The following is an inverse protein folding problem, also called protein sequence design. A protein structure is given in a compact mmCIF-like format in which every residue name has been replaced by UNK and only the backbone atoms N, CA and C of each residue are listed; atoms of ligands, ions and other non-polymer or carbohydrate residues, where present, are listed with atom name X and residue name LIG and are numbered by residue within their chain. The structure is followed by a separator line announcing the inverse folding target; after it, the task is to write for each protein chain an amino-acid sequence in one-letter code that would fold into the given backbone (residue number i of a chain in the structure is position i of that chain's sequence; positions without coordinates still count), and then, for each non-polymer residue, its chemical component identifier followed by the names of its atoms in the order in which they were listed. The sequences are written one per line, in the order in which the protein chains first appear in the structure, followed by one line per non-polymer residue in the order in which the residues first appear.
data_IF_579100283418
#
_entry.id   IF_579100283418
#
_cell.length_a   1.000
_cell.length_b   1.000
_cell.length_c   1.000
_cell.angle_alpha   90.00
_cell.angle_beta   90.00
_cell.angle_gamma   90.00
#
_symmetry.space_group_name_H-M   'P 1'
#
loop_
_entity.id
_entity.type
_entity.pdbx_description
1 polymer ?
#
# COMPACT_ATOMS: atom_id res chain seq x y z
N UNK A 1 -19.00 16.78 22.46
CA UNK A 1 -18.66 18.52 22.17
C UNK A 1 -17.28 18.16 22.24
N UNK A 2 -16.04 17.46 22.91
CA UNK A 2 -14.22 16.99 22.50
C UNK A 2 -13.93 17.22 21.06
N UNK A 3 -14.51 16.49 20.07
CA UNK A 3 -14.87 15.78 19.02
C UNK A 3 -15.04 17.22 18.13
N UNK A 4 -15.65 17.51 18.46
CA UNK A 4 -16.42 18.83 17.28
C UNK A 4 -15.32 20.16 17.32
N UNK A 5 -14.23 19.95 18.65
CA UNK A 5 -14.01 21.55 18.96
C UNK A 5 -13.11 21.37 17.32
N UNK A 6 -12.06 20.15 17.00
CA UNK A 6 -10.91 20.36 16.07
C UNK A 6 -12.11 20.66 14.70
N UNK A 7 -12.60 19.72 13.80
CA UNK A 7 -14.22 19.90 12.97
C UNK A 7 -14.45 21.28 13.09
N UNK A 8 -14.60 22.20 14.30
CA UNK A 8 -15.17 23.40 14.17
C UNK A 8 -13.70 24.64 13.80
N UNK A 9 -12.49 23.95 14.51
CA UNK A 9 -11.16 24.90 14.33
C UNK A 9 -11.45 24.53 12.57
N UNK A 10 -10.86 23.39 11.68
CA UNK A 10 -10.51 23.26 10.75
C UNK A 10 -12.01 24.08 9.75
N UNK A 11 -12.66 24.31 10.13
CA UNK A 11 -14.03 24.75 9.31
C UNK A 11 -13.65 26.11 9.31
N UNK A 12 -13.30 26.79 10.31
CA UNK A 12 -12.97 28.05 10.45
C UNK A 12 -12.19 28.96 10.12
N UNK A 13 -11.29 27.63 9.90
CA UNK A 13 -9.84 28.07 9.11
C UNK A 13 -9.96 28.11 7.73
N UNK A 14 -10.84 27.39 6.93
CA UNK A 14 -11.08 28.05 5.66
C UNK A 14 -11.56 29.45 5.51
N UNK A 15 -12.25 30.24 5.99
CA UNK A 15 -12.18 31.49 6.11
C UNK A 15 -11.06 32.69 6.90
N UNK A 16 -9.97 31.91 6.96
CA UNK A 16 -8.57 32.60 7.35
C UNK A 16 -8.29 33.03 5.45
N UNK A 17 -7.44 34.53 5.70
CA UNK A 17 -6.89 34.64 4.26
C UNK A 17 -5.34 33.63 4.49
N UNK A 18 -4.97 33.65 3.25
CA UNK A 18 -3.79 32.38 3.48
C UNK A 18 -2.79 33.20 2.92
N UNK A 19 -1.62 32.89 3.36
CA UNK A 19 0.01 33.55 3.17
C UNK A 19 0.34 33.70 1.93
N UNK A 20 1.54 34.89 1.49
CA UNK A 20 2.16 35.06 -0.02
C UNK A 20 2.66 33.34 -0.33
N UNK A 21 2.92 32.39 0.62
CA UNK A 21 3.27 31.53 0.36
C UNK A 21 2.48 30.07 0.05
N UNK A 22 1.31 30.40 -0.21
CA UNK A 22 0.01 29.51 -0.70
C UNK A 22 0.28 29.98 -2.29
N UNK A 23 0.86 31.39 -3.10
CA UNK A 23 1.08 31.20 -4.38
C UNK A 23 1.68 30.42 -5.08
N UNK A 24 3.40 30.54 -3.74
CA UNK A 24 4.45 29.56 -4.36
C UNK A 24 4.47 28.49 -4.54
N UNK A 25 3.49 27.72 -3.41
CA UNK A 25 3.36 26.38 -3.61
C UNK A 25 2.35 25.56 -4.37
N UNK A 26 1.47 26.93 -4.84
CA UNK A 26 0.54 26.40 -5.95
C UNK A 26 1.19 26.27 -7.21
N UNK A 27 2.19 27.51 -7.47
CA UNK A 27 2.36 27.17 -8.89
C UNK A 27 3.65 26.58 -8.94
N UNK A 28 4.26 26.13 -7.96
CA UNK A 28 5.71 25.30 -8.05
C UNK A 28 5.47 24.13 -7.80
N UNK A 29 4.76 23.72 -6.80
CA UNK A 29 4.87 22.62 -5.92
C UNK A 29 3.65 21.41 -6.17
N UNK A 30 2.47 22.00 -6.10
CA UNK A 30 1.23 21.34 -6.07
C UNK A 30 1.08 20.06 -7.25
N UNK A 31 1.63 20.32 -8.44
CA UNK A 31 1.52 19.77 -9.54
C UNK A 31 2.67 18.43 -9.34
N UNK A 32 3.55 18.85 -8.94
CA UNK A 32 4.48 17.38 -8.18
C UNK A 32 3.70 16.79 -7.22
N UNK A 33 2.74 16.95 -6.14
CA UNK A 33 2.29 16.59 -4.93
C UNK A 33 1.29 15.58 -5.41
N UNK A 34 0.45 16.01 -6.59
CA UNK A 34 -0.59 15.67 -6.93
C UNK A 34 0.29 14.08 -7.88
N UNK A 35 1.07 14.99 -8.46
CA UNK A 35 1.34 13.66 -9.36
C UNK A 35 2.19 12.16 -8.61
N UNK A 36 3.11 12.69 -7.47
CA UNK A 36 3.00 11.71 -6.86
C UNK A 36 2.13 11.02 -5.68
N UNK A 37 1.41 11.60 -5.25
CA UNK A 37 0.34 11.14 -4.91
C UNK A 37 -0.04 10.32 -5.72
N UNK A 38 -0.66 10.36 -6.61
CA UNK A 38 -0.98 9.47 -8.03
C UNK A 38 -0.27 8.75 -8.14
N UNK A 39 1.02 8.68 -8.60
CA UNK A 39 1.97 7.68 -8.57
C UNK A 39 1.81 6.81 -7.52
N UNK A 40 1.92 7.02 -6.31
CA UNK A 40 1.56 6.15 -5.13
C UNK A 40 0.81 5.43 -4.56
N UNK A 41 -0.18 5.84 -5.20
CA UNK A 41 -1.74 5.04 -4.80
C UNK A 41 -1.62 3.98 -6.03
N UNK A 42 -1.69 4.39 -7.04
CA UNK A 42 -1.91 3.27 -8.40
C UNK A 42 -0.71 2.22 -8.20
N UNK A 43 0.45 2.37 -7.79
CA UNK A 43 1.58 1.55 -7.91
C UNK A 43 0.79 0.72 -6.18
N UNK A 44 0.97 0.89 -5.17
CA UNK A 44 0.14 0.37 -4.08
C UNK A 44 -1.28 -0.38 -4.44
N UNK A 45 -2.32 0.55 -5.37
CA UNK A 45 -3.22 -0.62 -5.34
C UNK A 45 -2.89 -1.58 -6.44
N UNK A 46 -2.21 -1.51 -7.43
CA UNK A 46 -1.45 -3.14 -8.21
C UNK A 46 -0.91 -3.98 -7.36
N UNK A 47 -0.32 -3.37 -6.62
CA UNK A 47 1.08 -4.23 -6.14
C UNK A 47 -0.51 -4.79 -4.28
N UNK A 48 -0.65 -4.48 -4.15
CA UNK A 48 -1.62 -4.99 -3.05
C UNK A 48 -2.85 -5.90 -3.82
N UNK A 49 -3.34 -5.18 -5.03
CA UNK A 49 -4.48 -6.16 -5.59
C UNK A 49 -3.71 -7.42 -5.77
N UNK A 50 -2.71 -7.15 -6.45
CA UNK A 50 -1.76 -8.36 -7.05
C UNK A 50 -1.44 -9.75 -5.44
N UNK A 51 -1.01 -8.89 -4.90
CA UNK A 51 -0.82 -9.99 -3.57
C UNK A 51 -1.93 -10.36 -2.62
N UNK A 52 -2.75 -9.49 -3.09
CA UNK A 52 -3.95 -9.52 -1.39
C UNK A 52 -4.74 -10.97 -2.05
N UNK A 53 -5.26 -10.09 -3.88
CA UNK A 53 -6.25 -11.83 -4.32
C UNK A 53 -5.15 -12.92 -4.55
N UNK A 54 -3.82 -13.06 -5.08
CA UNK A 54 -2.97 -14.31 -5.63
C UNK A 54 -2.87 -14.74 -4.05
N UNK A 55 -2.56 -14.47 -2.93
CA UNK A 55 -2.38 -15.07 -1.63
C UNK A 55 -3.54 -15.67 -1.19
N UNK A 56 -4.45 -14.61 -1.26
CA UNK A 56 -6.22 -15.07 -0.72
C UNK A 56 -6.66 -16.32 -1.36
N UNK A 57 -6.24 -16.40 -3.60
CA UNK A 57 -6.44 -17.48 -4.04
C UNK A 57 -5.55 -18.66 -3.39
N UNK A 58 -4.71 -18.48 -3.48
CA UNK A 58 -3.38 -19.73 -2.95
C UNK A 58 -4.19 -20.33 -1.97
N UNK A 59 -4.04 -19.48 -1.06
CA UNK A 59 -5.14 -19.82 0.23
C UNK A 59 -6.04 -20.84 0.75
N UNK A 60 -7.09 -20.23 -0.91
CA UNK A 60 -8.39 -20.60 -0.64
C UNK A 60 -8.92 -22.01 -0.89
N UNK A 61 -7.79 -22.04 -2.30
CA UNK A 61 -7.85 -23.49 -3.49
C UNK A 61 -7.29 -23.98 -3.29
N UNK A 62 -5.98 -24.40 -2.48
CA UNK A 62 -4.66 -25.10 -2.88
C UNK A 62 -4.39 -25.43 -1.26
N UNK A 63 -4.82 -26.84 -0.86
CA UNK A 63 -3.73 -27.46 0.14
C UNK A 63 -2.44 -28.19 -0.26
N UNK A 64 -1.54 -26.80 0.54
CA UNK A 64 0.05 -26.99 0.61
C UNK A 64 0.58 -27.05 2.29
N UNK A 65 1.96 -27.70 2.86
CA UNK A 65 2.13 -28.02 3.77
C UNK A 65 2.80 -26.47 4.04
N UNK A 66 1.82 -25.87 5.33
CA UNK A 66 1.86 -24.75 6.17
C UNK A 66 0.51 -24.01 5.54
N UNK A 67 -0.33 -24.02 4.86
CA UNK A 67 -1.35 -23.44 4.23
C UNK A 67 -2.64 -22.90 5.57
N UNK A 68 -2.62 -23.97 6.63
CA UNK A 68 -3.32 -23.23 7.71
C UNK A 68 -2.37 -22.18 8.45
N UNK A 69 -0.98 -22.31 8.69
CA UNK A 69 -0.29 -21.18 9.34
C UNK A 69 -0.52 -19.61 8.46
N UNK A 70 -0.52 -20.13 7.06
CA UNK A 70 -0.19 -18.90 6.02
C UNK A 70 -1.72 -18.27 6.15
N UNK A 71 -2.90 -19.17 6.50
CA UNK A 71 -4.46 -18.07 6.83
C UNK A 71 -4.46 -17.33 7.65
N UNK A 72 -2.99 -17.66 8.73
CA UNK A 72 -2.81 -15.91 9.82
C UNK A 72 -2.10 -15.71 9.89
N UNK A 73 -0.79 -16.27 9.17
CA UNK A 73 0.33 -15.16 9.14
C UNK A 73 0.15 -14.12 8.11
N UNK A 74 -0.28 -14.58 6.84
CA UNK A 74 -1.08 -13.24 6.26
C UNK A 74 -1.63 -11.87 6.61
N UNK A 75 -2.33 -12.06 7.72
CA UNK A 75 -3.23 -10.85 8.44
C UNK A 75 -2.07 -10.44 9.18
N UNK A 76 -1.00 -10.86 9.98
CA UNK A 76 0.09 -10.27 10.53
C UNK A 76 0.40 -8.86 9.83
N UNK A 77 0.90 -8.98 8.35
CA UNK A 77 0.72 -7.60 7.89
C UNK A 77 0.40 -6.23 8.54
N UNK A 78 -0.85 -6.36 9.18
CA UNK A 78 -1.57 -5.41 10.28
C UNK A 78 -0.97 -4.66 11.07
N UNK A 79 0.01 -6.07 11.66
CA UNK A 79 0.31 -5.89 13.48
C UNK A 79 2.13 -4.95 12.95
N UNK A 80 2.40 -4.77 11.81
CA UNK A 80 3.50 -3.93 11.46
C UNK A 80 3.02 -2.43 10.95
N UNK A 81 3.15 -1.22 11.43
CA UNK A 81 2.96 -0.17 11.14
C UNK A 81 3.52 0.15 9.40
N UNK A 82 3.44 0.98 8.79
CA UNK A 82 3.75 1.12 7.34
C UNK A 82 5.21 1.96 6.99
N UNK A 83 5.59 2.69 8.01
CA UNK A 83 6.74 3.21 8.46
C UNK A 83 7.88 2.49 8.77
N UNK A 84 7.33 1.29 10.08
CA UNK A 84 8.68 0.23 10.52
C UNK A 84 8.69 -0.50 9.42
N UNK A 85 7.52 -0.71 7.94
CA UNK A 85 8.27 -1.78 6.81
C UNK A 85 9.37 -0.65 5.70
N UNK A 86 8.44 0.47 5.99
CA UNK A 86 9.88 1.23 4.79
C UNK A 86 11.12 1.39 5.83
N UNK A 87 10.98 1.68 6.80
CA UNK A 87 12.72 1.34 7.51
C UNK A 87 13.69 -0.13 7.65
N UNK A 88 12.31 -0.45 7.74
CA UNK A 88 13.01 -2.28 8.08
C UNK A 88 13.52 -3.05 6.60
N UNK A 89 12.60 -2.73 5.36
CA UNK A 89 12.99 -2.71 4.24
C UNK A 89 14.32 -1.96 3.73
N UNK A 90 14.43 -0.82 3.83
CA UNK A 90 15.28 -0.12 3.50
C UNK A 90 16.79 -0.37 4.37
N UNK A 91 16.74 -0.81 5.35
CA UNK A 91 17.45 -0.88 6.02
C UNK A 91 18.66 -2.24 6.06
N UNK A 92 17.27 -3.07 5.44
CA UNK A 92 17.47 -5.01 4.59
C UNK A 92 18.73 -4.86 3.40
N UNK A 93 18.16 -3.63 2.81
CA UNK A 93 18.70 -3.92 1.49
C UNK A 93 19.86 -2.66 1.41
N UNK A 94 20.33 -1.49 2.26
CA UNK A 94 21.11 -0.95 2.21
C UNK A 94 22.33 -1.47 2.17
N UNK A 95 23.30 -0.90 1.32
CA UNK A 95 24.88 -1.36 1.28
C UNK A 95 25.65 -2.15 2.47
N UNK A 96 25.47 -1.36 3.63
CA UNK A 96 25.55 -1.86 4.70
C UNK A 96 24.86 -3.23 5.56
N UNK A 97 23.16 -3.56 4.45
CA UNK A 97 22.26 -4.16 5.41
C UNK A 97 22.76 -6.05 5.36
N UNK A 98 21.44 -6.28 6.03
CA UNK A 98 21.75 -8.07 6.14
C UNK A 98 21.84 -8.38 4.27
N UNK A 99 20.98 -7.91 3.41
CA UNK A 99 21.15 -8.69 2.34
C UNK A 99 22.19 -8.71 1.43
N UNK A 100 23.02 -7.45 1.77
CA UNK A 100 24.32 -6.99 1.39
C UNK A 100 25.22 -8.04 1.99
N UNK A 101 25.04 -8.40 3.14
CA UNK A 101 26.11 -9.06 3.80
C UNK A 101 25.98 -10.43 3.05
N UNK A 102 24.82 -10.79 2.71
CA UNK A 102 24.35 -12.20 2.52
C UNK A 102 24.89 -12.72 0.99
N UNK A 103 24.62 -11.21 0.45
CA UNK A 103 24.71 -11.74 -0.92
C UNK A 103 26.86 -11.40 -1.68
N UNK A 104 27.11 -10.55 -0.54
CA UNK A 104 28.58 -10.54 -0.80
C UNK A 104 29.33 -12.18 -0.38
N UNK A 105 28.93 -12.98 0.72
CA UNK A 105 29.38 -14.19 0.94
C UNK A 105 28.99 -15.29 0.08
N UNK A 106 27.99 -14.73 -0.78
CA UNK A 106 27.76 -15.86 -1.74
C UNK A 106 28.35 -15.81 -3.38
N UNK A 107 28.50 -14.27 -3.42
CA UNK A 107 29.03 -14.01 -4.93
C UNK A 107 30.43 -13.20 -5.01
N UNK A 108 31.18 -12.90 -3.72
CA UNK A 108 32.17 -12.22 -3.40
C UNK A 108 32.73 -10.86 -3.69
N UNK A 109 33.59 -10.37 -3.39
CA UNK A 109 33.37 -8.34 -3.49
C UNK A 109 33.50 -8.23 -4.88
N UNK A 110 32.55 -7.25 -4.97
CA UNK A 110 32.24 -6.51 -6.45
C UNK A 110 31.37 -6.60 -7.10
N UNK A 111 31.08 -7.87 -7.32
CA UNK A 111 29.66 -7.97 -8.55
C UNK A 111 28.07 -7.56 -7.95
N UNK A 112 27.94 -7.78 -6.55
CA UNK A 112 26.21 -7.39 -5.98
C UNK A 112 26.32 -6.27 -6.20
N UNK A 113 26.87 -5.07 -6.09
CA UNK A 113 26.68 -3.67 -5.91
C UNK A 113 25.71 -3.41 -7.08
N UNK A 114 25.62 -4.24 -8.69
CA UNK A 114 24.99 -4.40 -9.69
C UNK A 114 23.70 -4.55 -9.42
N UNK A 115 23.64 -5.86 -8.52
CA UNK A 115 22.24 -6.57 -8.53
C UNK A 115 21.20 -6.00 -7.48
N UNK A 116 22.10 -5.54 -6.72
CA UNK A 116 20.65 -4.79 -5.44
C UNK A 116 20.08 -4.04 -6.04
N UNK A 117 19.10 -4.07 -5.72
CA UNK A 117 17.60 -3.06 -6.36
C UNK A 117 18.00 -2.03 -5.26
N UNK A 118 18.11 -0.87 -5.41
CA UNK A 118 17.81 0.53 -4.86
C UNK A 118 16.65 0.59 -4.07
N UNK A 119 16.08 0.18 -2.92
CA UNK A 119 14.58 0.54 -2.71
C UNK A 119 15.11 1.69 -1.30
N UNK A 120 14.70 2.72 -2.52
CA UNK A 120 15.21 4.01 -1.88
C UNK A 120 13.36 4.90 -2.81
N UNK A 121 13.27 6.04 -2.43
CA UNK A 121 12.32 7.25 -3.38
C UNK A 121 10.97 6.27 -3.33
N UNK A 122 10.29 6.47 -4.43
CA UNK A 122 8.80 6.08 -4.91
C UNK A 122 8.55 4.78 -4.99
N UNK A 123 10.05 3.98 -5.53
CA UNK A 123 9.68 2.32 -5.11
C UNK A 123 10.12 1.87 -3.95
N UNK A 124 10.67 2.12 -3.28
CA UNK A 124 10.65 1.94 -1.47
C UNK A 124 9.56 2.00 -1.42
N UNK A 125 9.01 3.13 -1.10
CA UNK A 125 7.31 3.76 -0.33
C UNK A 125 6.46 3.00 -1.43
N UNK A 126 6.25 2.32 -2.11
CA UNK A 126 5.40 2.00 -2.78
C UNK A 126 5.42 0.20 -2.57
N UNK A 127 6.71 -0.44 -2.58
CA UNK A 127 6.98 -1.45 -1.99
C UNK A 127 6.47 -1.58 -0.50
N UNK A 128 6.43 -1.01 0.60
CA UNK A 128 6.85 -0.91 1.71
C UNK A 128 5.32 -0.96 2.31
N UNK A 129 4.62 0.40 1.69
CA UNK A 129 2.84 0.40 1.80
C UNK A 129 2.34 -1.25 1.24
N UNK A 130 2.28 -1.60 0.08
CA UNK A 130 2.21 -2.59 -0.27
C UNK A 130 2.63 -4.00 0.64
N UNK A 131 3.61 -4.36 1.10
CA UNK A 131 3.19 -5.56 2.46
C UNK A 131 2.74 -4.71 3.56
N UNK A 132 2.69 -3.59 3.81
CA UNK A 132 2.04 -3.31 4.96
C UNK A 132 0.04 -3.59 5.07
N UNK A 133 -0.38 -3.24 3.50
CA UNK A 133 -1.79 -2.66 3.14
C UNK A 133 -2.33 -4.04 2.36
N UNK A 134 -1.30 -4.92 2.01
CA UNK A 134 -2.19 -6.10 1.12
C UNK A 134 -3.09 -7.32 1.94
N UNK A 135 -2.99 -6.89 3.09
CA UNK A 135 -4.08 -7.58 4.13
C UNK A 135 -5.74 -7.12 3.91
N UNK A 136 -5.60 -5.98 3.77
CA UNK A 136 -7.00 -5.32 3.82
C UNK A 136 -7.48 -6.52 2.61
N UNK A 137 -7.19 -6.71 1.46
CA UNK A 137 -7.52 -7.06 0.13
C UNK A 137 -7.49 -8.76 -0.03
N UNK A 138 -6.70 -9.20 0.86
CA UNK A 138 -6.61 -10.33 0.95
C UNK A 138 -7.51 -10.78 1.91
N UNK A 139 -8.22 -10.35 3.16
CA UNK A 139 -9.10 -10.65 4.34
C UNK A 139 -10.12 -10.53 3.19
N UNK A 140 -10.63 -9.89 2.95
CA UNK A 140 -12.05 -9.28 2.14
C UNK A 140 -12.08 -10.05 0.76
N UNK A 141 -11.10 -10.28 0.09
CA UNK A 141 -11.00 -11.37 -1.40
C UNK A 141 -10.86 -13.04 -0.33
N UNK A 142 -10.33 -12.90 0.31
CA UNK A 142 -10.61 -14.45 0.96
C UNK A 142 -11.84 -14.88 1.74
N UNK A 143 -12.49 -14.33 2.35
CA UNK A 143 -13.59 -14.37 2.62
C UNK A 143 -14.91 -14.38 1.31
N UNK A 144 -14.77 -13.33 0.71
CA UNK A 144 -15.64 -14.01 -0.63
C UNK A 144 -15.22 -15.22 -1.54
N UNK A 145 -13.96 -15.60 -1.52
CA UNK A 145 -13.70 -16.90 -2.11
C UNK A 145 -14.17 -18.03 -1.24
N UNK A 146 -14.42 -17.97 0.24
CA UNK A 146 -14.59 -19.15 0.57
C UNK A 146 -16.32 -18.89 1.11
N UNK A 147 -16.51 -17.92 0.35
CA UNK A 147 -18.60 -17.82 0.21
C UNK A 147 -18.92 -18.39 -1.27
N UNK A 148 -18.20 -18.40 -1.93
CA UNK A 148 -17.71 -18.92 -2.89
C UNK A 148 -18.73 -20.25 -3.08
N UNK A 149 -19.87 -20.67 -3.41
CA UNK A 149 -20.00 -22.56 -3.47
C UNK A 149 -19.32 -23.29 -4.30
N UNK A 150 -19.07 -24.19 -3.57
CA UNK A 150 -18.24 -25.18 -3.96
C UNK A 150 -19.32 -25.78 -5.92
N UNK A 151 -19.94 -25.39 -5.94
CA UNK A 151 -20.80 -25.63 -6.81
C UNK A 151 -20.58 -24.59 -8.04
N UNK A 152 -19.64 -23.59 -7.75
CA UNK A 152 -19.25 -22.36 -9.38
C UNK A 152 -17.82 -22.81 -9.69
N UNK A 153 -17.16 -23.88 -9.06
CA UNK A 153 -15.90 -24.51 -9.25
C UNK A 153 -15.91 -25.39 -10.04
N UNK A 154 -17.85 -26.13 -9.96
CA UNK A 154 -17.57 -27.53 -10.40
C UNK A 154 -18.32 -27.31 -11.73
N UNK A 155 -19.17 -26.28 -11.76
CA UNK A 155 -19.30 -25.95 -12.79
C UNK A 155 -18.78 -25.25 -14.08
N UNK A 156 -17.81 -24.56 -13.46
CA UNK A 156 -16.60 -24.46 -14.17
C UNK A 156 -15.69 -25.35 -14.69
N UNK A 157 -15.15 -26.40 -13.95
CA UNK A 157 -14.77 -27.70 -14.18
C UNK A 157 -15.85 -28.38 -15.26
N UNK A 158 -16.82 -28.46 -15.33
CA UNK A 158 -18.46 -29.00 -16.29
C UNK A 158 -17.78 -28.65 -17.32
N UNK A 159 -17.33 -27.51 -17.66
CA UNK A 159 -17.36 -26.49 -18.90
C UNK A 159 -16.25 -26.48 -19.54
N UNK A 160 -15.11 -27.51 -18.97
CA UNK A 160 -14.27 -27.77 -19.42
C UNK A 160 -12.93 -26.67 -18.76
N UNK A 161 -13.73 -25.84 -18.13
CA UNK A 161 -12.45 -24.82 -17.89
C UNK A 161 -10.87 -25.01 -16.79
N UNK A 162 -9.77 -24.69 -17.16
CA UNK A 162 -8.57 -24.78 -16.63
C UNK A 162 -8.72 -23.95 -15.28
N UNK A 163 -8.05 -24.43 -13.96
CA UNK A 163 -7.93 -23.53 -12.79
C UNK A 163 -7.88 -22.57 -12.89
N UNK A 164 -6.74 -21.79 -13.75
CA UNK A 164 -6.41 -20.44 -14.43
C UNK A 164 -7.78 -19.88 -14.63
N UNK A 165 -8.23 -20.21 -15.79
CA UNK A 165 -9.53 -20.03 -16.63
C UNK A 165 -10.78 -19.58 -15.16
N UNK A 166 -10.60 -20.77 -14.51
CA UNK A 166 -11.56 -20.92 -13.95
C UNK A 166 -11.91 -19.68 -12.78
N UNK A 167 -10.54 -19.48 -12.38
CA UNK A 167 -10.40 -18.14 -11.27
C UNK A 167 -10.51 -17.03 -12.29
N UNK A 168 -10.23 -16.86 -13.06
CA UNK A 168 -10.29 -15.66 -13.75
C UNK A 168 -11.94 -15.05 -14.45
N UNK A 169 -12.10 -16.25 -15.10
CA UNK A 169 -13.49 -15.96 -15.36
C UNK A 169 -14.71 -15.91 -14.66
N UNK A 170 -14.39 -16.17 -13.46
CA UNK A 170 -15.75 -17.44 -12.84
C UNK A 170 -15.45 -16.51 -11.31
N UNK A 171 -14.56 -17.00 -10.40
CA UNK A 171 -14.64 -16.93 -9.49
C UNK A 171 -14.13 -15.15 -8.99
N UNK A 172 -12.85 -15.04 -9.47
CA UNK A 172 -12.54 -13.27 -9.33
C UNK A 172 -13.39 -12.21 -9.71
N UNK A 173 -14.15 -12.67 -10.77
CA UNK A 173 -15.13 -11.37 -11.48
C UNK A 173 -16.39 -11.41 -10.35
N UNK A 174 -16.90 -12.64 -9.32
CA UNK A 174 -17.78 -12.83 -8.45
C UNK A 174 -17.03 -11.90 -7.28
N UNK A 175 -16.24 -12.01 -6.84
CA UNK A 175 -15.45 -11.64 -5.92
C UNK A 175 -14.77 -10.21 -5.86
N UNK A 176 -15.09 -9.16 -7.01
CA UNK A 176 -15.34 -7.89 -7.63
C UNK A 176 -15.65 -6.78 -6.25
N UNK A 177 -16.99 -7.13 -5.72
CA UNK A 177 -17.33 -6.61 -4.66
C UNK A 177 -16.96 -6.31 -3.64
N UNK A 178 -16.02 -7.15 -2.99
CA UNK A 178 -15.29 -7.70 -1.90
C UNK A 178 -13.62 -7.33 -2.30
N UNK A 179 -13.35 -7.64 -3.04
CA UNK A 179 -12.03 -7.19 -4.02
C UNK A 179 -11.61 -5.19 -3.88
N UNK A 180 -12.87 -4.83 -4.50
CA UNK A 180 -13.02 -3.36 -4.32
C UNK A 180 -12.81 -2.33 -3.10
N UNK A 181 -13.78 -3.06 -1.92
CA UNK A 181 -14.22 -2.85 -0.42
C UNK A 181 -12.88 -2.72 -0.20
N UNK A 182 -11.66 -3.83 -0.21
CA UNK A 182 -10.64 -4.03 0.33
C UNK A 182 -9.48 -2.91 0.26
N UNK A 183 -9.67 -2.88 -2.18
CA UNK A 183 -8.84 -1.47 -2.71
C UNK A 183 -9.15 -0.27 -2.28
N UNK A 184 -10.38 -0.06 -1.72
CA UNK A 184 -10.74 1.25 -1.25
C UNK A 184 -9.94 1.59 0.38
N UNK A 185 -9.97 0.56 0.79
CA UNK A 185 -9.26 0.74 2.43
C UNK A 185 -7.77 1.16 2.06
N UNK A 186 -7.47 0.13 1.03
CA UNK A 186 -6.27 0.27 0.70
C UNK A 186 -5.48 1.90 0.23
N UNK A 187 -6.66 2.38 -0.54
CA UNK A 187 -6.63 3.65 -1.13
C UNK A 187 -6.37 4.78 -0.12
N UNK A 188 -7.32 4.48 0.57
CA UNK A 188 -7.98 5.50 1.96
C UNK A 188 -6.47 5.81 2.68
N UNK A 189 -6.61 4.42 3.01
CA UNK A 189 -4.80 4.58 4.17
C UNK A 189 -3.67 5.05 3.27
N UNK A 190 -3.09 4.65 1.86
CA UNK A 190 -2.26 5.44 1.37
C UNK A 190 -2.70 6.87 1.06
N UNK A 191 -3.29 7.41 0.87
CA UNK A 191 -3.99 9.02 1.18
C UNK A 191 -3.64 9.64 2.22
N UNK A 192 -3.97 9.27 3.25
CA UNK A 192 -3.46 9.35 4.58
C UNK A 192 -2.11 9.06 5.30
N UNK A 193 -1.30 8.39 4.20
CA UNK A 193 0.14 7.70 4.90
C UNK A 193 0.96 9.14 4.55
N UNK A 194 1.51 9.18 6.25
CA UNK A 194 2.72 10.27 5.89
C UNK A 194 4.09 9.87 6.49
N UNK A 195 3.95 8.41 7.43
CA UNK A 195 5.38 7.84 8.01
C UNK A 195 6.23 7.77 6.96
N UNK A 196 5.69 6.35 6.54
CA UNK A 196 7.06 5.88 5.12
C UNK A 196 6.87 6.46 4.18
N UNK A 197 6.11 7.94 3.46
CA UNK A 197 6.64 8.76 2.76
C UNK A 197 7.65 9.71 2.79
N UNK A 198 7.64 10.60 4.34
CA UNK A 198 8.17 11.56 4.82
C UNK A 198 9.55 10.71 4.98
N UNK A 199 9.72 9.24 5.44
CA UNK A 199 10.86 8.77 5.54
C UNK A 199 12.06 8.69 4.13
N UNK A 200 10.99 8.38 3.04
CA UNK A 200 11.47 7.95 1.50
C UNK A 200 12.09 9.79 1.04
N UNK A 201 11.03 10.68 1.70
CA UNK A 201 11.67 12.12 1.30
C UNK A 201 10.61 12.15 -0.06
N UNK A 202 9.57 11.65 -0.51
CA UNK A 202 8.30 11.80 -0.87
C UNK A 202 7.89 13.17 -1.01
N UNK A 203 7.58 14.00 -1.77
CA UNK A 203 6.60 14.97 -1.89
C UNK A 203 5.16 14.69 -1.84
N UNK A 204 4.20 14.38 -0.81
CA UNK A 204 2.72 13.95 -1.25
C UNK A 204 2.06 14.72 -0.80
N UNK A 205 0.67 15.42 -1.34
CA UNK A 205 -0.31 15.76 -0.78
C UNK A 205 -0.68 15.92 0.59
N UNK A 206 -0.34 14.67 1.44
CA UNK A 206 -0.48 14.32 3.10
C UNK A 206 1.31 15.26 3.53
N UNK A 207 2.06 15.04 3.11
CA UNK A 207 3.42 15.58 3.42
C UNK A 207 3.23 17.13 2.78
N UNK A 208 2.80 17.72 1.98
CA UNK A 208 2.27 18.66 1.83
C UNK A 208 1.44 19.99 2.62
N UNK A 209 0.08 18.97 3.10
CA UNK A 209 -0.27 19.69 4.62
C UNK A 209 0.09 19.78 5.61
N UNK A 210 0.73 18.46 6.09
CA UNK A 210 1.64 18.83 7.53
C UNK A 210 2.70 19.60 7.10
N UNK A 211 3.45 20.28 6.27
CA UNK A 211 4.43 20.87 6.15
C UNK A 211 3.96 21.93 5.66
N UNK A 212 2.81 22.37 5.94
CA UNK A 212 1.99 23.86 5.29
C UNK A 212 1.64 24.23 6.90
N UNK A 213 1.12 23.11 7.51
CA UNK A 213 0.74 23.36 9.21
C UNK A 213 1.38 23.40 9.69
N UNK A 214 2.64 22.42 9.78
CA UNK A 214 3.68 22.50 11.22
C UNK A 214 4.98 23.15 11.16
N UNK A 215 5.11 23.38 9.36
CA UNK A 215 6.04 24.41 9.26
C UNK A 215 6.27 26.24 8.45
N UNK A 216 5.05 25.73 8.56
CA UNK A 216 4.91 27.45 7.74
C UNK A 216 3.73 28.35 8.41
N UNK A 217 3.11 27.30 9.47
CA UNK A 217 2.55 27.87 10.72
C UNK A 217 0.91 28.24 10.27
N UNK A 218 0.39 27.98 8.64
CA UNK A 218 -0.49 28.15 8.10
C UNK A 218 -1.45 27.46 7.99
N UNK A 219 -2.40 26.99 8.81
CA UNK A 219 -3.52 26.31 8.78
C UNK A 219 -4.71 26.53 7.89
N UNK A 220 -4.88 27.40 7.16
CA UNK A 220 -5.71 28.03 5.92
C UNK A 220 -5.22 27.54 4.91
N UNK A 221 -3.81 27.33 4.37
CA UNK A 221 -3.30 26.80 3.34
C UNK A 221 -3.62 24.98 3.32
N UNK A 222 -3.65 24.76 5.02
CA UNK A 222 -3.37 22.86 4.88
C UNK A 222 -4.85 22.35 4.90
N UNK A 223 -5.56 22.71 4.43
CA UNK A 223 -6.90 22.83 4.30
C UNK A 223 -7.64 23.34 3.35
#
# INVERSE_FOLDING_TARGET
FVVLIPIATVSFSFFEETTEYYKILKETFLIEYIYNSITLLLGVLILTFIFGTGTAYLVSFYDFPGSNFFKWALILSFAVPPYIYAYSIFAFFDNYGTAFTILKNLFGEGEYNKHIPKFSGMFGAILSLSFSLFAYVYILARASFLYQSQNLIDLSKNLGFSKIRAFLKVILPSARPAIVAGLSLVAMETLAEFGAVDFFSINTLTTGIYNSWITFDDLAFAN
#
